data_IF_689470098552
#
_entry.id   IF_689470098552
#
_cell.length_a   1.000
_cell.length_b   1.000
_cell.length_c   1.000
_cell.angle_alpha   90.00
_cell.angle_beta   90.00
_cell.angle_gamma   90.00
#
_symmetry.space_group_name_H-M   'P 1'
#
loop_
_entity.id
_entity.type
_entity.pdbx_description
1 polymer ?
#
# COMPACT_ATOMS: atom_id res chain seq x y z
N UNK A 1 -15.11 -11.36 -10.55
CA UNK A 1 -14.71 -11.44 -9.29
C UNK A 1 -13.45 -11.11 -9.06
N UNK A 2 -13.52 -10.38 -7.22
CA UNK A 2 -12.02 -10.00 -6.91
C UNK A 2 -10.54 -10.23 -7.17
N UNK A 3 -10.95 -11.96 -6.87
CA UNK A 3 -9.68 -12.78 -7.30
C UNK A 3 -9.37 -12.37 -8.81
N UNK A 4 -10.16 -12.17 -9.90
CA UNK A 4 -9.68 -11.74 -10.97
C UNK A 4 -8.81 -10.65 -11.43
N UNK A 5 -9.32 -9.34 -10.72
CA UNK A 5 -8.27 -8.16 -10.85
C UNK A 5 -6.87 -8.49 -10.08
N UNK A 6 -6.72 -9.19 -9.35
CA UNK A 6 -5.35 -9.65 -8.03
C UNK A 6 -5.51 -10.28 -9.21
N UNK A 7 -5.53 -11.47 -9.60
CA UNK A 7 -4.15 -12.26 -10.34
C UNK A 7 -4.24 -11.90 -11.76
N UNK A 8 -4.98 -11.61 -12.43
CA UNK A 8 -4.84 -10.71 -13.66
C UNK A 8 -4.26 -8.86 -14.47
N UNK A 9 -4.32 -8.20 -13.13
CA UNK A 9 -3.95 -6.80 -12.87
C UNK A 9 -3.20 -6.53 -12.13
N UNK A 10 -3.58 -6.55 -10.30
CA UNK A 10 -2.45 -5.91 -9.34
C UNK A 10 -1.24 -6.71 -9.18
N UNK A 11 -1.68 -8.10 -8.91
CA UNK A 11 0.03 -8.98 -9.01
C UNK A 11 0.33 -9.01 -9.67
N UNK A 12 0.29 -9.09 -11.17
CA UNK A 12 1.24 -8.90 -12.29
C UNK A 12 2.19 -7.53 -12.02
N UNK A 13 1.53 -6.85 -12.10
CA UNK A 13 1.32 -4.88 -11.63
C UNK A 13 2.53 -5.06 -10.65
N UNK A 14 2.54 -5.28 -9.59
CA UNK A 14 3.24 -5.23 -8.36
C UNK A 14 4.46 -5.95 -8.45
N UNK A 15 4.72 -7.50 -9.44
CA UNK A 15 5.68 -7.77 -9.96
C UNK A 15 6.82 -7.23 -10.93
N UNK A 16 5.73 -6.70 -12.09
CA UNK A 16 6.92 -5.90 -12.60
C UNK A 16 7.57 -5.11 -12.57
N UNK A 17 6.61 -4.16 -11.45
CA UNK A 17 7.15 -2.98 -10.46
C UNK A 17 8.87 -3.26 -9.44
N UNK A 18 8.46 -4.15 -9.37
CA UNK A 18 9.38 -5.18 -8.46
C UNK A 18 10.43 -5.87 -9.48
N UNK A 19 10.00 -6.07 -10.53
CA UNK A 19 11.33 -6.82 -11.68
C UNK A 19 11.53 -5.28 -12.52
N UNK A 20 11.51 -4.58 -12.02
CA UNK A 20 11.85 -2.98 -13.05
C UNK A 20 13.37 -2.74 -12.64
N UNK A 21 14.48 -2.48 -13.88
CA UNK A 21 15.23 -2.23 -13.31
C UNK A 21 16.49 -0.93 -12.92
N UNK A 22 14.97 -0.22 -13.38
CA UNK A 22 15.08 1.58 -13.15
C UNK A 22 13.99 2.06 -11.57
N UNK A 23 14.46 2.56 -10.74
CA UNK A 23 13.72 3.21 -9.67
C UNK A 23 12.49 3.56 -9.90
N UNK A 24 11.45 3.33 -8.99
CA UNK A 24 10.17 3.74 -9.62
C UNK A 24 9.74 4.51 -7.79
N UNK A 25 9.42 5.93 -8.76
CA UNK A 25 8.93 7.16 -7.20
C UNK A 25 7.36 7.24 -7.63
N UNK A 26 7.10 6.81 -6.46
CA UNK A 26 5.54 7.26 -6.43
C UNK A 26 5.29 8.79 -5.50
N UNK A 27 4.00 9.68 -6.12
CA UNK A 27 4.05 11.12 -5.55
C UNK A 27 2.61 10.94 -4.99
N UNK A 28 1.61 10.81 -4.23
CA UNK A 28 1.07 10.83 -3.04
C UNK A 28 0.80 12.61 -3.02
N UNK A 29 -0.35 13.09 -4.03
CA UNK A 29 -0.99 14.66 -3.25
C UNK A 29 -2.47 14.42 -2.67
N UNK A 30 -2.84 13.01 -1.77
CA UNK A 30 -4.15 12.78 -1.61
C UNK A 30 -4.20 11.42 -0.26
N UNK A 31 -5.31 11.18 -0.57
CA UNK A 31 -5.51 9.91 0.18
C UNK A 31 -4.92 8.84 -0.40
N UNK A 32 -3.89 7.91 -0.48
CA UNK A 32 -3.99 6.39 -1.16
C UNK A 32 -4.38 5.62 0.29
N UNK A 33 -5.58 5.01 -0.42
CA UNK A 33 -6.41 3.76 0.08
C UNK A 33 -6.55 2.60 -0.53
N UNK A 34 -6.60 1.69 0.33
CA UNK A 34 -6.68 0.07 -0.04
C UNK A 34 -5.66 -0.31 -1.32
N UNK A 35 -6.04 -0.97 -2.76
CA UNK A 35 -5.10 -1.20 -3.18
C UNK A 35 -4.05 0.24 -3.81
N UNK A 36 -4.11 1.51 -3.62
CA UNK A 36 -3.72 2.94 -3.77
C UNK A 36 -2.62 2.88 -3.05
N UNK A 37 -3.20 2.48 -1.85
CA UNK A 37 -2.20 2.08 -0.65
C UNK A 37 -1.24 1.08 -0.74
N UNK A 38 -1.60 -0.17 -1.26
CA UNK A 38 -0.69 -1.15 -1.45
C UNK A 38 0.28 -0.36 -2.87
N UNK A 39 -0.15 0.03 -3.48
CA UNK A 39 0.43 0.65 -5.08
C UNK A 39 1.89 1.71 -4.50
N UNK A 40 1.49 2.48 -3.46
CA UNK A 40 1.93 3.45 -3.19
C UNK A 40 3.50 2.87 -2.27
N UNK A 41 3.09 1.90 -1.55
CA UNK A 41 4.11 0.79 -1.01
C UNK A 41 4.54 0.02 -1.56
N UNK A 42 4.62 -0.31 -2.78
CA UNK A 42 5.22 -1.16 -4.12
C UNK A 42 6.67 -0.03 -4.48
N UNK A 43 6.27 0.98 -4.84
CA UNK A 43 7.49 1.86 -5.05
C UNK A 43 8.45 2.22 -4.14
N UNK A 44 9.64 2.21 -4.64
CA UNK A 44 11.02 2.10 -4.24
C UNK A 44 11.64 3.97 -3.33
N UNK A 45 10.64 4.75 -3.94
CA UNK A 45 10.72 5.81 -2.98
C UNK A 45 9.17 6.73 -2.91
N UNK A 46 8.73 7.15 -2.68
CA UNK A 46 7.34 7.94 -2.27
C UNK A 46 7.69 9.57 -1.36
N UNK A 47 7.20 10.41 -2.76
CA UNK A 47 6.84 11.32 -2.06
C UNK A 47 5.83 11.74 -1.99
N UNK A 48 5.51 12.21 -0.68
CA UNK A 48 3.66 12.57 0.03
C UNK A 48 3.93 14.44 0.03
N UNK A 49 2.85 14.63 -0.77
CA UNK A 49 1.84 16.17 0.20
C UNK A 49 1.82 15.68 1.80
N UNK A 50 1.84 17.30 2.27
CA UNK A 50 1.75 17.11 3.78
C UNK A 50 0.40 16.86 4.38
N UNK A 51 -0.52 17.30 3.32
CA UNK A 51 -1.99 16.11 3.32
C UNK A 51 -2.62 15.02 2.88
N UNK A 52 -1.55 14.59 2.13
CA UNK A 52 -1.54 13.10 2.12
C UNK A 52 -1.86 12.27 3.05
N UNK A 53 -2.84 11.10 3.14
CA UNK A 53 -2.78 9.89 4.09
C UNK A 53 -2.47 8.51 3.20
N UNK A 54 -2.55 7.71 4.05
CA UNK A 54 -2.38 6.08 3.56
C UNK A 54 -3.24 5.29 4.29
N UNK A 55 -4.14 4.25 3.83
CA UNK A 55 -4.75 3.86 4.92
C UNK A 55 -5.25 2.43 4.19
N UNK A 56 -5.02 1.18 4.84
CA UNK A 56 -5.32 0.26 5.12
C UNK A 56 -7.11 0.06 4.73
N UNK A 57 -8.00 0.24 3.91
CA UNK A 57 -9.39 0.00 4.29
C UNK A 57 -9.79 -0.95 4.34
N UNK A 58 -9.10 -2.25 4.02
CA UNK A 58 -9.90 -3.44 3.46
C UNK A 58 -10.59 -4.15 4.97
N UNK A 59 -10.19 -3.94 5.70
CA UNK A 59 -11.11 -4.81 7.14
C UNK A 59 -12.35 -4.04 7.17
N UNK A 60 -12.44 -2.76 6.49
CA UNK A 60 -13.79 -1.83 6.58
C UNK A 60 -14.64 -2.93 4.97
N UNK A 61 -14.42 -3.94 4.78
CA UNK A 61 -15.03 -5.12 3.59
C UNK A 61 -15.17 -6.02 4.32
N UNK A 62 -14.27 -6.78 4.93
CA UNK A 62 -14.09 -8.03 5.61
C UNK A 62 -13.09 -8.44 4.67
N UNK A 63 -12.07 -8.21 3.76
CA UNK A 63 -10.83 -8.41 3.37
C UNK A 63 -9.77 -8.60 4.12
N UNK A 64 -8.71 -9.29 3.63
CA UNK A 64 -6.94 -9.42 4.03
C UNK A 64 -6.47 -8.09 2.91
N UNK A 65 -4.83 -8.03 3.38
CA UNK A 65 -4.53 -6.40 2.75
C UNK A 65 -3.98 -7.69 1.45
N UNK A 66 -4.83 -6.88 0.39
CA UNK A 66 -3.74 -7.40 -0.85
C UNK A 66 -2.80 -7.07 -1.87
N UNK A 67 -2.71 -6.82 -2.85
CA UNK A 67 -2.03 -6.07 -3.85
C UNK A 67 -0.30 -5.70 -3.42
N UNK A 68 0.18 -6.89 -3.07
CA UNK A 68 1.02 -6.61 -2.19
C UNK A 68 1.45 -6.05 -0.92
N UNK A 69 0.42 -5.57 -0.35
CA UNK A 69 0.57 -5.05 0.95
C UNK A 69 1.11 -5.70 2.08
N UNK A 70 0.16 -6.66 2.08
CA UNK A 70 0.63 -7.86 2.84
C UNK A 70 1.55 -7.90 2.83
N UNK A 71 2.88 -8.29 2.15
CA UNK A 71 4.29 -7.76 1.73
C UNK A 71 5.23 -6.86 2.51
N UNK A 72 4.73 -5.77 1.48
CA UNK A 72 5.37 -4.49 1.78
C UNK A 72 5.09 -3.74 3.28
N UNK A 73 3.77 -3.80 3.90
CA UNK A 73 3.52 -2.83 4.93
C UNK A 73 4.37 -4.09 6.16
N UNK A 74 4.54 -4.85 6.65
CA UNK A 74 5.29 -4.93 7.59
C UNK A 74 6.95 -5.04 7.56
N UNK A 75 7.23 -5.00 6.53
CA UNK A 75 8.86 -4.57 6.32
C UNK A 75 8.83 -3.47 6.38
N UNK A 76 8.22 -2.38 6.20
CA UNK A 76 8.23 -0.85 6.31
C UNK A 76 8.32 -0.58 8.15
N UNK A 77 6.93 -0.95 8.71
CA UNK A 77 6.63 -0.81 10.15
C UNK A 77 7.13 -1.69 10.96
N UNK A 78 7.25 -3.08 10.77
CA UNK A 78 7.43 -4.08 11.62
C UNK A 78 5.97 -4.84 11.70
N UNK A 79 5.70 -5.97 11.94
CA UNK A 79 4.51 -6.99 11.69
C UNK A 79 3.62 -6.22 13.32
N UNK A 80 4.09 -6.24 14.10
CA UNK A 80 3.32 -5.34 15.21
C UNK A 80 2.32 -3.71 14.69
N UNK A 81 3.04 -3.12 14.14
CA UNK A 81 2.60 -1.88 13.46
C UNK A 81 1.48 -2.45 12.48
N UNK A 82 2.27 -2.59 11.32
CA UNK A 82 1.47 -3.36 10.41
C UNK A 82 0.34 -4.19 10.49
N UNK A 83 0.15 -4.93 11.68
CA UNK A 83 -1.20 -5.30 12.05
C UNK A 83 -2.30 -4.49 12.50
N UNK A 84 -1.91 -3.58 13.49
CA UNK A 84 -2.54 -2.31 14.01
C UNK A 84 -3.04 -1.91 13.00
N UNK A 85 -2.18 -1.33 11.93
CA UNK A 85 -2.66 -0.78 10.65
C UNK A 85 -3.87 -1.39 9.85
N UNK A 86 -3.78 -2.63 9.57
CA UNK A 86 -4.48 -3.38 8.66
C UNK A 86 -5.74 -3.89 9.69
N UNK A 87 -5.95 -4.13 10.98
CA UNK A 87 -6.83 -4.43 12.02
C UNK A 87 -8.02 -3.47 12.30
N UNK A 88 -7.11 -1.80 12.32
CA UNK A 88 -7.45 -1.17 12.73
C UNK A 88 -8.00 0.01 11.91
N UNK A 89 -7.69 0.28 10.36
CA UNK A 89 -8.24 0.36 9.28
C UNK A 89 -7.83 2.26 9.47
N UNK A 90 -7.16 2.31 10.39
CA UNK A 90 -6.62 3.85 11.01
C UNK A 90 -5.98 4.73 9.57
N UNK A 91 -5.75 5.96 9.54
CA UNK A 91 -5.34 6.56 8.48
C UNK A 91 -4.45 7.02 8.96
N UNK A 92 -2.74 6.83 8.63
CA UNK A 92 -1.82 7.20 8.74
C UNK A 92 -0.91 8.74 7.86
N UNK A 93 -1.11 9.92 8.48
CA UNK A 93 -0.44 10.96 7.47
C UNK A 93 0.70 11.06 7.57
N UNK A 94 0.93 12.25 6.19
CA UNK A 94 2.19 12.14 5.79
C UNK A 94 3.71 12.69 6.69
N UNK A 95 2.82 13.22 7.61
CA UNK A 95 3.86 13.30 8.77
C UNK A 95 4.75 12.39 9.65
N UNK A 96 3.73 11.41 10.19
CA UNK A 96 3.38 10.06 10.59
C UNK A 96 4.09 9.26 10.10
N UNK A 97 4.39 9.41 8.41
CA UNK A 97 4.99 7.99 7.45
C UNK A 97 6.14 8.84 7.23
N UNK A 98 6.91 9.43 7.91
CA UNK A 98 8.14 9.66 7.63
C UNK A 98 9.58 9.00 8.30
#
# INVERSE_FOLDING_TARGET
DFSEFLEKGYNPLILAMRNMEKPIIGVLNGVAAGAGCSLALACDFTLADERASLVEVFVGIGLVLDSGSSYFLPKLVGTNKAFELATMGSKVSAAEAV
#
